data_IF_457831138569
#
_entry.id   IF_457831138569
#
_cell.length_a   1.000
_cell.length_b   1.000
_cell.length_c   1.000
_cell.angle_alpha   90.00
_cell.angle_beta   90.00
_cell.angle_gamma   90.00
#
_symmetry.space_group_name_H-M   'P 1'
#
loop_
_entity.id
_entity.type
_entity.pdbx_description
1 polymer ?
#
# COMPACT_ATOMS: atom_id res chain seq x y z
N UNK A 1 6.05 4.60 -2.47
CA UNK A 1 4.89 3.82 -2.18
C UNK A 1 3.07 4.59 -3.02
N UNK A 2 2.93 5.86 -2.19
CA UNK A 2 1.72 6.61 -2.28
C UNK A 2 1.42 6.66 -4.19
N UNK A 3 3.20 7.24 -4.77
CA UNK A 3 2.87 7.19 -5.98
C UNK A 3 2.42 5.96 -7.28
N UNK A 4 2.77 4.42 -6.19
CA UNK A 4 2.16 3.19 -7.01
C UNK A 4 0.96 2.73 -6.22
N UNK A 5 -0.32 3.96 -5.97
CA UNK A 5 -1.51 3.64 -5.72
C UNK A 5 -1.61 2.55 -3.98
N UNK A 6 -1.08 2.63 -3.80
CA UNK A 6 -0.97 2.12 -1.91
C UNK A 6 -2.06 3.04 -1.49
N UNK A 7 -2.99 2.44 -0.68
CA UNK A 7 -3.60 3.52 0.27
C UNK A 7 -2.86 4.55 1.50
N UNK A 8 -3.12 5.37 1.85
CA UNK A 8 -2.42 5.92 3.19
C UNK A 8 -2.97 5.42 4.20
N UNK A 9 -3.84 4.78 4.43
CA UNK A 9 -3.74 4.11 6.22
C UNK A 9 -2.65 2.76 5.94
N UNK A 10 -2.75 2.06 4.65
CA UNK A 10 -1.79 0.99 4.49
C UNK A 10 -0.62 1.75 4.71
N UNK A 11 0.32 2.59 4.34
CA UNK A 11 1.09 3.36 4.13
C UNK A 11 1.94 3.76 5.68
N UNK A 12 0.70 4.30 6.36
CA UNK A 12 0.79 4.67 7.68
C UNK A 12 1.21 3.48 8.81
N UNK A 13 0.28 2.15 8.55
CA UNK A 13 0.58 0.94 8.91
C UNK A 13 2.24 0.54 8.95
N UNK A 14 2.46 0.22 7.51
CA UNK A 14 3.79 -0.31 7.14
C UNK A 14 4.87 0.60 8.11
N UNK A 15 4.80 1.77 7.85
CA UNK A 15 5.72 2.67 8.46
C UNK A 15 5.73 2.83 10.23
N UNK A 16 4.82 2.43 10.73
CA UNK A 16 4.36 2.56 12.16
C UNK A 16 4.64 4.00 12.27
N UNK A 17 3.37 4.74 11.49
CA UNK A 17 3.41 5.88 11.32
C UNK A 17 1.75 6.07 12.37
N UNK A 18 1.55 7.79 13.10
CA UNK A 18 0.05 7.21 13.99
C UNK A 18 0.26 9.08 13.41
N UNK A 19 -0.91 9.10 12.58
CA UNK A 19 -1.01 10.42 12.32
C UNK A 19 -2.00 10.87 13.22
N UNK A 20 -2.38 12.25 12.72
CA UNK A 20 -3.51 13.23 13.78
C UNK A 20 -5.04 12.45 13.00
N UNK A 21 -4.93 12.41 12.33
CA UNK A 21 -6.19 12.21 11.37
C UNK A 21 -6.50 10.55 12.32
N UNK A 22 -5.66 9.40 13.00
CA UNK A 22 -6.19 8.31 13.62
C UNK A 22 -6.00 8.50 14.96
N UNK A 23 -5.95 9.79 15.32
CA UNK A 23 -6.24 10.34 16.48
C UNK A 23 -7.94 10.89 16.96
N UNK A 24 -8.22 8.90 16.94
CA UNK A 24 -9.47 9.43 17.47
C UNK A 24 -10.25 8.03 18.26
N UNK A 25 -11.45 7.73 18.49
CA UNK A 25 -12.16 6.83 18.47
C UNK A 25 -12.30 5.39 17.23
N UNK A 26 -11.51 5.92 16.31
CA UNK A 26 -11.70 5.10 14.80
C UNK A 26 -10.75 3.91 15.54
N UNK A 27 -9.70 4.39 15.95
CA UNK A 27 -8.30 3.15 16.56
C UNK A 27 -9.25 1.84 17.85
N UNK A 28 -10.06 2.50 18.61
CA UNK A 28 -11.11 1.49 19.25
C UNK A 28 -12.04 0.13 18.36
N UNK A 29 -12.39 0.64 17.00
CA UNK A 29 -13.08 0.30 16.34
C UNK A 29 -12.30 -0.95 15.16
N UNK A 30 -11.46 -0.01 14.97
CA UNK A 30 -10.14 -1.11 13.77
C UNK A 30 -8.90 -1.67 14.32
N UNK A 31 -9.45 -2.86 14.84
CA UNK A 31 -8.59 -3.49 15.41
C UNK A 31 -7.66 -4.89 14.25
N UNK A 32 -7.99 -4.60 13.24
CA UNK A 32 -7.99 -5.81 12.50
C UNK A 32 -6.81 -5.14 11.74
N UNK A 33 -5.06 -6.25 11.43
CA UNK A 33 -3.67 -6.06 11.75
C UNK A 33 -3.34 -5.72 10.66
N UNK A 34 -3.91 -6.10 9.37
CA UNK A 34 -3.86 -5.48 8.11
C UNK A 34 -2.61 -6.25 7.58
N UNK A 35 -2.29 -7.47 7.85
CA UNK A 35 -1.06 -8.10 7.95
C UNK A 35 -1.13 -8.73 5.99
N UNK A 36 -1.57 -9.04 5.64
CA UNK A 36 -2.08 -9.17 4.28
C UNK A 36 -1.84 -7.85 3.28
N UNK A 37 -2.32 -6.73 3.84
CA UNK A 37 -2.44 -5.47 2.74
C UNK A 37 -0.94 -4.94 3.28
N UNK A 38 -0.21 -5.09 3.93
CA UNK A 38 0.83 -4.38 4.51
C UNK A 38 2.22 -5.24 3.71
N UNK A 39 1.90 -6.96 3.52
CA UNK A 39 2.13 -8.01 3.00
C UNK A 39 2.54 -7.31 1.43
N UNK A 40 1.17 -6.72 0.69
CA UNK A 40 0.97 -7.12 -0.39
C UNK A 40 1.56 -5.74 -1.07
N UNK A 41 1.68 -4.57 -0.27
CA UNK A 41 2.91 -3.41 -0.10
C UNK A 41 3.80 -3.35 -0.26
N UNK A 42 4.08 -3.87 0.67
CA UNK A 42 5.59 -4.34 0.36
C UNK A 42 5.99 -5.09 -1.08
N UNK A 43 5.71 -6.55 -1.16
CA UNK A 43 5.70 -7.36 -2.37
C UNK A 43 5.88 -6.18 -3.59
N UNK A 44 4.78 -5.28 -3.42
CA UNK A 44 4.73 -4.35 -4.60
C UNK A 44 5.77 -3.39 -4.98
N UNK A 45 6.64 -2.89 -3.44
CA UNK A 45 7.42 -1.90 -3.36
C UNK A 45 8.77 -2.69 -3.84
N UNK A 46 9.08 -4.12 -3.13
CA UNK A 46 10.13 -4.78 -3.52
C UNK A 46 10.22 -4.94 -5.06
N UNK A 47 9.13 -5.53 -5.95
CA UNK A 47 9.30 -5.23 -7.37
C UNK A 47 9.60 -3.74 -7.91
N UNK A 48 9.27 -2.95 -7.47
CA UNK A 48 9.64 -1.53 -7.81
C UNK A 48 11.28 -1.47 -7.39
N UNK A 49 11.87 -1.53 -6.20
CA UNK A 49 13.46 -1.82 -5.89
C UNK A 49 14.05 -2.63 -6.64
N UNK A 50 13.73 -3.43 -7.04
CA UNK A 50 14.34 -4.60 -8.11
C UNK A 50 14.46 -4.04 -9.35
N UNK A 51 13.35 -3.32 -10.09
CA UNK A 51 13.29 -3.08 -11.42
C UNK A 51 14.37 -1.84 -11.32
N UNK A 52 14.40 -0.78 -10.33
CA UNK A 52 15.29 0.05 -9.68
C UNK A 52 16.50 -0.48 -9.98
N UNK A 53 17.58 -1.28 -9.47
CA UNK A 53 18.52 -1.21 -9.05
C UNK A 53 18.83 -2.95 -10.16
N UNK A 54 18.26 -3.49 -11.18
CA UNK A 54 18.63 -4.30 -12.48
C UNK A 54 18.60 -3.46 -13.54
N UNK A 55 17.60 -1.60 -13.49
CA UNK A 55 17.09 -1.54 -14.76
C UNK A 55 16.28 -2.32 -15.41
N UNK A 56 15.57 -3.17 -14.98
CA UNK A 56 15.12 -3.87 -16.28
C UNK A 56 13.47 -4.18 -15.62
N UNK A 57 12.29 -3.55 -16.19
CA UNK A 57 10.68 -3.76 -16.06
C UNK A 57 10.62 -5.21 -16.08
N UNK A 58 9.63 -5.44 -14.98
CA UNK A 58 9.12 -6.51 -14.37
C UNK A 58 8.28 -7.11 -15.65
N UNK A 59 8.20 -8.19 -16.17
CA UNK A 59 7.45 -8.78 -16.97
C UNK A 59 5.50 -9.13 -17.19
N UNK A 60 5.17 -8.12 -15.33
CA UNK A 60 3.99 -8.21 -14.92
C UNK A 60 3.45 -6.96 -14.83
N UNK A 61 2.56 -6.49 -16.01
CA UNK A 61 1.69 -5.63 -16.27
C UNK A 61 0.41 -5.81 -15.48
N UNK A 62 0.32 -4.32 -14.23
CA UNK A 62 -0.54 -4.20 -13.48
C UNK A 62 -2.39 -4.16 -14.12
N UNK A 63 -3.42 -4.78 -14.00
CA UNK A 63 -4.36 -4.56 -14.71
C UNK A 63 -5.23 -3.66 -13.97
N UNK A 64 -5.52 -2.34 -14.95
CA UNK A 64 -6.41 -1.43 -14.65
C UNK A 64 -7.81 -1.69 -13.83
N UNK A 65 -8.27 -1.85 -13.14
CA UNK A 65 -9.48 -1.51 -12.61
C UNK A 65 -10.37 -0.56 -13.13
N UNK A 66 -11.49 -1.22 -13.85
CA UNK A 66 -12.28 -0.74 -14.94
C UNK A 66 -13.05 -0.15 -13.79
N UNK A 67 -13.28 1.30 -13.94
CA UNK A 67 -14.09 2.45 -13.67
C UNK A 67 -15.36 1.94 -13.71
N UNK A 68 -16.30 1.61 -12.76
CA UNK A 68 -17.82 1.60 -13.35
C UNK A 68 -18.31 2.77 -12.73
N UNK A 69 -18.75 3.84 -13.54
CA UNK A 69 -19.35 5.35 -13.63
C UNK A 69 -21.05 4.65 -13.45
N UNK A 70 -21.18 4.99 -12.01
CA UNK A 70 -23.04 4.31 -11.97
C UNK A 70 -23.39 6.17 -11.88
#
# INVERSE_FOLDING_TARGET
>A
MAEMGIPGDILDRVQNHVTREKQGVGHVYNRYSYDREKQQAMEAWERKLVSILTGQQGNVIPFARRSVVL
#
